data_IF_532288793135
#
_entry.id   IF_532288793135
#
_cell.length_a   1.000
_cell.length_b   1.000
_cell.length_c   1.000
_cell.angle_alpha   90.00
_cell.angle_beta   90.00
_cell.angle_gamma   90.00
#
_symmetry.space_group_name_H-M   'P 1'
#
loop_
_entity.id
_entity.type
_entity.pdbx_description
1 polymer ?
#
# COMPACT_ATOMS: atom_id res chain seq x y z
N UNK A 1 -11.08 3.14 44.47
CA UNK A 1 -9.72 1.96 43.70
C UNK A 1 -10.37 1.80 42.65
N UNK A 2 -10.78 2.75 41.43
CA UNK A 2 -11.29 2.52 40.26
C UNK A 2 -10.20 1.96 39.32
N UNK A 3 -10.58 1.17 38.93
CA UNK A 3 -10.15 0.04 37.88
C UNK A 3 -10.32 0.79 36.73
N UNK A 4 -9.01 1.66 36.10
CA UNK A 4 -9.02 1.77 34.62
C UNK A 4 -8.86 0.65 34.31
N UNK A 5 -9.89 0.17 33.06
CA UNK A 5 -9.86 -1.39 32.14
C UNK A 5 -9.12 -0.23 30.95
N UNK A 6 -7.44 -0.51 31.01
CA UNK A 6 -7.11 -0.54 29.84
C UNK A 6 -7.88 -0.92 28.51
N UNK A 7 -7.81 -0.08 27.50
CA UNK A 7 -9.21 -0.31 26.30
C UNK A 7 -7.64 -0.76 25.37
N UNK A 8 -7.87 -2.11 25.56
CA UNK A 8 -6.86 -2.68 24.48
C UNK A 8 -7.35 -2.43 23.14
N UNK A 9 -6.86 -1.74 22.34
CA UNK A 9 -6.97 -2.04 20.78
C UNK A 9 -7.19 -2.97 19.96
N UNK A 10 -8.09 -3.98 20.19
CA UNK A 10 -7.88 -5.30 19.15
C UNK A 10 -7.77 -4.35 17.99
N UNK A 11 -7.01 -4.59 16.87
CA UNK A 11 -7.14 -4.62 15.80
C UNK A 11 -7.67 -5.12 14.54
N UNK A 12 -8.54 -4.12 14.43
CA UNK A 12 -10.05 -4.25 13.21
C UNK A 12 -10.23 -6.02 12.66
N UNK A 13 -11.45 -6.17 13.01
CA UNK A 13 -11.62 -7.21 11.73
C UNK A 13 -11.75 -6.87 10.52
N UNK A 14 -11.01 -6.43 10.08
CA UNK A 14 -10.74 -5.88 8.32
C UNK A 14 -10.90 -7.62 7.68
N UNK A 15 -12.18 -7.91 7.10
CA UNK A 15 -12.66 -9.02 6.34
C UNK A 15 -11.47 -9.18 5.22
N UNK A 16 -11.08 -10.48 5.39
CA UNK A 16 -9.30 -10.83 5.01
C UNK A 16 -10.09 -11.42 3.49
N UNK A 17 -9.36 -11.07 2.46
CA UNK A 17 -9.60 -11.77 1.10
C UNK A 17 -8.45 -13.10 0.94
N UNK A 18 -8.83 -14.35 0.53
CA UNK A 18 -7.95 -15.15 0.13
C UNK A 18 -7.66 -15.14 -1.50
N UNK A 19 -6.58 -14.71 -2.35
CA UNK A 19 -6.48 -15.20 -3.18
C UNK A 19 -4.96 -16.25 -3.55
N UNK A 20 -6.12 -17.25 -3.99
CA UNK A 20 -5.02 -18.70 -4.17
C UNK A 20 -4.03 -18.15 -5.82
N UNK A 21 -3.14 -18.24 -5.73
CA UNK A 21 -2.26 -18.56 -6.79
C UNK A 21 -1.85 -19.93 -6.71
N UNK A 22 -1.45 -20.95 -8.20
CA UNK A 22 -1.04 -22.16 -8.31
C UNK A 22 -0.23 -22.45 -6.75
N UNK A 23 1.04 -21.52 -6.73
CA UNK A 23 2.08 -21.71 -5.67
C UNK A 23 2.45 -20.99 -4.93
N UNK A 24 1.69 -19.68 -4.60
CA UNK A 24 1.32 -19.05 -3.20
C UNK A 24 -0.36 -18.64 -2.90
N UNK A 25 -0.41 -18.39 -1.93
CA UNK A 25 -1.69 -17.65 -1.74
C UNK A 25 -1.19 -16.15 -0.73
N UNK A 26 -2.36 -15.24 -1.35
CA UNK A 26 -2.04 -13.39 -0.83
C UNK A 26 -3.25 -13.77 0.18
N UNK A 27 -2.71 -13.12 1.45
CA UNK A 27 -4.65 -12.49 2.33
C UNK A 27 -4.17 -10.91 2.06
N UNK A 28 -5.11 -10.36 1.72
CA UNK A 28 -5.21 -9.05 1.05
C UNK A 28 -6.30 -8.72 2.29
N UNK A 29 -6.36 -7.03 2.68
CA UNK A 29 -7.54 -6.05 3.27
C UNK A 29 -8.63 -6.02 2.33
N UNK A 30 -10.33 -6.31 2.80
CA UNK A 30 -11.27 -6.54 1.62
C UNK A 30 -11.52 -4.67 1.69
N UNK A 31 -11.36 -3.86 2.60
CA UNK A 31 -11.57 -2.75 2.56
C UNK A 31 -10.09 -2.10 1.27
N UNK A 32 -9.40 -2.01 1.75
CA UNK A 32 -8.00 -1.05 0.85
C UNK A 32 -7.40 -2.00 -0.28
N UNK A 33 -8.08 -2.90 -0.31
CA UNK A 33 -7.01 -3.92 -1.40
C UNK A 33 -5.39 -4.20 -1.16
N UNK A 34 -5.08 -3.65 -0.24
CA UNK A 34 -4.00 -4.19 0.27
C UNK A 34 -3.20 -5.30 0.70
N UNK A 35 -2.07 -5.51 -0.01
CA UNK A 35 -1.18 -7.02 0.41
C UNK A 35 -1.05 -7.17 1.89
N UNK A 36 -1.34 -7.98 2.81
CA UNK A 36 -0.74 -8.02 4.04
C UNK A 36 -0.47 -8.97 4.28
N UNK A 37 -0.43 -10.21 3.69
CA UNK A 37 0.47 -11.46 3.77
C UNK A 37 0.94 -12.57 2.41
N UNK A 38 1.71 -12.75 1.69
CA UNK A 38 1.94 -14.05 1.49
C UNK A 38 2.63 -15.28 1.82
N UNK A 39 2.00 -16.02 1.37
CA UNK A 39 2.11 -18.00 1.96
C UNK A 39 2.90 -18.49 0.72
N UNK A 40 3.95 -18.94 0.80
CA UNK A 40 4.83 -20.01 -0.49
C UNK A 40 5.68 -20.99 0.04
N UNK A 41 5.06 -22.36 -0.21
CA UNK A 41 5.56 -23.31 0.32
C UNK A 41 5.47 -23.82 1.85
N UNK A 42 4.26 -23.16 1.93
CA UNK A 42 3.74 -23.47 3.23
C UNK A 42 4.20 -22.21 4.60
N UNK A 43 4.89 -20.97 4.17
CA UNK A 43 5.73 -20.40 4.75
C UNK A 43 5.29 -19.23 4.91
N UNK A 44 4.53 -18.36 5.61
CA UNK A 44 3.92 -17.47 5.80
C UNK A 44 4.72 -15.94 6.12
N UNK A 45 4.68 -14.96 5.05
CA UNK A 45 5.71 -13.88 5.48
C UNK A 45 4.34 -12.66 5.34
N UNK A 46 5.20 -11.57 6.12
CA UNK A 46 4.47 -10.28 6.13
C UNK A 46 4.95 -9.46 5.06
N UNK A 47 4.04 -8.83 4.44
CA UNK A 47 4.25 -8.38 2.88
C UNK A 47 3.48 -6.72 3.51
N UNK A 48 4.15 -5.76 2.72
CA UNK A 48 2.94 -4.91 2.87
C UNK A 48 3.63 -3.98 1.80
N UNK A 49 2.64 -3.30 0.54
CA UNK A 49 3.07 -2.73 -0.48
C UNK A 49 2.62 -1.84 -0.93
N UNK A 50 3.53 -0.48 -0.79
CA UNK A 50 2.35 1.28 -1.20
C UNK A 50 2.54 1.99 -2.00
N UNK A 51 2.31 2.54 -2.19
CA UNK A 51 2.54 3.50 -3.97
C UNK A 51 2.96 4.82 -2.89
N UNK A 52 4.17 5.64 -3.16
CA UNK A 52 4.98 6.92 -2.18
C UNK A 52 5.22 7.49 -3.37
N UNK A 53 5.33 8.90 -2.77
CA UNK A 53 5.68 9.49 -4.11
C UNK A 53 6.93 10.66 -3.44
N UNK A 54 7.69 11.51 -4.05
CA UNK A 54 8.43 12.32 -3.84
C UNK A 54 8.07 14.31 -4.12
N UNK A 55 8.32 14.33 -3.64
CA UNK A 55 8.41 16.39 -3.89
C UNK A 55 9.59 16.82 -4.29
N UNK A 56 9.62 17.21 -5.41
CA UNK A 56 11.15 17.34 -6.16
C UNK A 56 11.31 18.40 -5.80
N UNK A 57 12.50 18.72 -5.11
CA UNK A 57 13.44 19.72 -5.16
C UNK A 57 13.32 20.88 -6.73
N UNK A 58 13.16 22.03 -6.68
CA UNK A 58 13.38 23.05 -7.61
C UNK A 58 14.11 24.17 -7.40
N UNK A 59 15.37 24.33 -7.76
CA UNK A 59 16.06 25.72 -7.49
C UNK A 59 16.23 26.85 -6.75
N UNK A 60 14.44 27.17 -7.81
CA UNK A 60 13.89 28.27 -7.04
C UNK A 60 15.14 29.86 -7.67
N UNK A 61 16.18 29.85 -7.90
CA UNK A 61 16.95 30.70 -8.22
C UNK A 61 18.08 30.58 -6.68
N UNK A 62 18.15 29.78 -5.88
CA UNK A 62 18.93 29.69 -4.60
C UNK A 62 20.30 28.96 -5.15
N UNK A 63 21.54 29.38 -5.09
CA UNK A 63 22.64 28.85 -5.53
C UNK A 63 23.25 27.21 -4.62
N UNK A 64 23.20 26.54 -5.08
CA UNK A 64 23.93 24.86 -4.77
C UNK A 64 23.28 23.78 -4.55
N UNK A 65 21.76 24.11 -4.88
CA UNK A 65 20.81 23.46 -5.40
C UNK A 65 20.59 22.57 -6.32
N UNK A 66 20.39 21.20 -6.93
CA UNK A 66 20.67 20.43 -7.80
C UNK A 66 19.18 20.23 -8.08
N UNK A 67 18.57 20.82 -9.20
CA UNK A 67 17.17 20.56 -9.31
C UNK A 67 17.12 18.94 -9.96
N UNK A 68 15.43 18.72 -9.27
CA UNK A 68 14.92 17.55 -10.03
C UNK A 68 14.67 17.40 -11.44
N UNK A 69 15.51 16.49 -12.53
CA UNK A 69 14.98 16.60 -13.86
C UNK A 69 14.88 14.82 -14.23
N UNK A 70 15.35 14.90 -15.50
CA UNK A 70 15.19 13.75 -16.84
C UNK A 70 16.59 13.28 -16.08
N UNK A 71 18.28 13.54 -15.15
CA UNK A 71 19.30 12.65 -15.22
C UNK A 71 19.01 12.99 -13.48
N UNK A 72 18.61 14.07 -12.64
CA UNK A 72 18.70 14.31 -11.39
C UNK A 72 17.37 13.58 -10.74
N UNK A 73 18.43 12.69 -9.93
CA UNK A 73 16.98 12.57 -8.64
C UNK A 73 17.53 13.04 -7.25
N UNK A 74 16.72 13.88 -7.28
CA UNK A 74 16.77 15.47 -6.14
C UNK A 74 15.57 15.39 -5.17
N UNK A 75 15.05 14.43 -4.35
CA UNK A 75 13.91 14.80 -3.62
C UNK A 75 13.94 15.69 -2.64
N UNK A 76 12.46 16.53 -2.28
CA UNK A 76 12.59 17.44 -1.38
C UNK A 76 12.62 16.51 0.08
N UNK A 77 13.48 16.47 0.65
CA UNK A 77 13.02 15.07 2.01
C UNK A 77 12.57 13.13 1.90
N UNK A 78 11.83 13.30 2.56
CA UNK A 78 11.15 11.55 1.99
C UNK A 78 10.12 11.93 1.63
N UNK A 79 9.94 10.47 1.20
CA UNK A 79 8.43 9.54 0.36
C UNK A 79 7.56 10.09 1.28
N UNK A 80 6.16 11.05 0.67
CA UNK A 80 5.30 10.98 1.09
C UNK A 80 4.03 9.62 0.49
N UNK A 81 3.21 9.33 1.75
CA UNK A 81 2.07 8.27 1.63
C UNK A 81 1.16 9.20 0.85
N UNK A 82 0.19 8.16 -0.16
CA UNK A 82 -0.88 8.79 -0.36
C UNK A 82 -2.10 8.38 0.58
N UNK A 83 -3.29 9.98 0.50
CA UNK A 83 -3.99 9.55 2.16
C UNK A 83 -4.89 8.46 2.44
N UNK A 84 -4.81 7.64 3.07
CA UNK A 84 -4.80 6.25 3.71
C UNK A 84 -6.49 6.03 3.42
N UNK A 85 -7.46 7.29 3.09
CA UNK A 85 -8.86 7.51 3.05
C UNK A 85 -9.26 7.58 2.25
N UNK A 86 -8.37 7.50 0.76
CA UNK A 86 -8.55 7.58 -0.69
C UNK A 86 -8.07 5.81 -0.68
N UNK A 87 -7.71 5.08 -0.08
CA UNK A 87 -7.07 3.46 -0.52
C UNK A 87 -8.27 2.75 -0.31
N UNK A 88 -8.57 2.32 -1.34
CA UNK A 88 -9.78 0.99 -1.79
C UNK A 88 -9.46 -0.20 -2.49
N UNK A 89 -10.47 -1.31 -2.18
CA UNK A 89 -10.22 -1.88 -3.61
C UNK A 89 -11.34 -1.85 -4.04
N UNK A 90 -10.95 -1.96 -5.60
CA UNK A 90 -11.97 -1.27 -6.76
C UNK A 90 -12.76 -2.56 -7.07
N UNK A 91 -12.23 -3.86 -7.86
CA UNK A 91 -12.54 -5.19 -7.80
C UNK A 91 -11.85 -6.03 -7.64
N UNK A 92 -12.36 -7.40 -7.19
CA UNK A 92 -12.14 -8.57 -7.49
C UNK A 92 -12.70 -9.36 -8.81
N UNK A 93 -11.33 -9.86 -9.14
CA UNK A 93 -11.98 -11.16 -10.84
C UNK A 93 -11.72 -12.19 -10.31
N UNK A 94 -12.21 -13.11 -10.55
CA UNK A 94 -11.28 -14.46 -10.61
C UNK A 94 -12.46 -14.79 -12.51
N UNK A 95 -11.21 -15.21 -12.81
CA UNK A 95 -12.08 -15.93 -13.93
C UNK A 95 -10.64 -16.55 -15.21
N UNK A 96 -11.84 -17.86 -15.40
CA UNK A 96 -10.58 -19.59 -15.77
C UNK A 96 -9.24 -19.71 -14.77
N UNK A 97 -8.66 -19.05 -14.89
CA UNK A 97 -7.12 -19.47 -13.99
C UNK A 97 -6.34 -18.60 -13.73
N UNK A 98 -7.25 -16.97 -13.66
CA UNK A 98 -6.89 -15.93 -13.15
C UNK A 98 -7.26 -15.10 -11.85
N UNK A 99 -6.98 -14.93 -11.52
CA UNK A 99 -7.78 -14.08 -10.05
C UNK A 99 -6.83 -12.75 -9.78
N UNK A 100 -7.37 -11.22 -9.74
CA UNK A 100 -7.23 -10.34 -10.12
C UNK A 100 -7.76 -9.17 -9.01
N UNK A 101 -6.85 -8.41 -8.44
CA UNK A 101 -7.85 -7.38 -7.79
C UNK A 101 -6.93 -6.20 -8.47
N UNK A 102 -7.69 -5.21 -8.27
CA UNK A 102 -7.72 -3.63 -8.60
C UNK A 102 -8.20 -2.85 -7.86
N UNK A 103 -6.92 -2.44 -7.35
CA UNK A 103 -6.43 -1.09 -6.59
C UNK A 103 -6.58 0.14 -6.57
N UNK A 104 -7.21 1.09 -5.96
CA UNK A 104 -7.21 2.47 -6.12
C UNK A 104 -6.14 2.68 -4.67
N UNK A 105 -5.29 4.06 -4.89
CA UNK A 105 -4.50 4.24 -4.05
C UNK A 105 -4.86 5.89 -3.84
N UNK A 106 -5.54 6.63 -5.24
CA UNK A 106 -5.19 7.69 -5.09
C UNK A 106 -6.23 8.09 -6.47
N UNK A 107 -6.98 9.62 -6.52
CA UNK A 107 -7.12 10.06 -7.56
C UNK A 107 -6.17 9.68 -8.86
N UNK A 108 -5.37 9.47 -8.83
CA UNK A 108 -4.24 9.46 -9.69
C UNK A 108 -3.39 8.53 -9.94
N UNK A 109 -3.60 7.37 -9.04
CA UNK A 109 -2.56 6.43 -8.57
C UNK A 109 -3.53 5.34 -8.50
N UNK A 110 -3.53 4.27 -9.31
CA UNK A 110 -4.57 2.68 -9.22
C UNK A 110 -3.23 1.45 -9.95
N UNK A 111 -3.53 0.78 -9.31
CA UNK A 111 -3.20 -0.68 -10.05
C UNK A 111 -4.21 -1.88 -10.57
N UNK A 112 -3.95 -2.35 -11.47
CA UNK A 112 -4.82 -3.21 -12.01
C UNK A 112 -4.50 -4.20 -12.89
#
# INVERSE_FOLDING_TARGET
MTKHQTRETEPLNDTIIEMKGKSFTLQVSAQSGAIQTITVNGTTHRLNQSFLWYQSVGRNGTPGIEDSGSYNFCPNGSAHAFPADQQRLLSRHVSGGVHELNQWHSDYAKQT
#
